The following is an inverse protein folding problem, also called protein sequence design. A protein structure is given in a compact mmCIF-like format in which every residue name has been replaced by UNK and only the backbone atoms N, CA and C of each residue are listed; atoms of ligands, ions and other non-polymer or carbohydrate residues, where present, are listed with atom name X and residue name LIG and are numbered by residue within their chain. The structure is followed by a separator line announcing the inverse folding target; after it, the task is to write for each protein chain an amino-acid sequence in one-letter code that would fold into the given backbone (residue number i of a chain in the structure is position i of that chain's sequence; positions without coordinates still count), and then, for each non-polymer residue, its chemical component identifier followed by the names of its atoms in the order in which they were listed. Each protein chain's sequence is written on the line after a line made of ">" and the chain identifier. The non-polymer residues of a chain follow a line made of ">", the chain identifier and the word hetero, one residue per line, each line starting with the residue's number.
data_IF_172055762384
#
_entry.id   IF_172055762384
#
_cell.length_a   1.000
_cell.length_b   1.000
_cell.length_c   1.000
_cell.angle_alpha   90.00
_cell.angle_beta   90.00
_cell.angle_gamma   90.00
#
_symmetry.space_group_name_H-M   'P 1'
#
loop_
_entity.id
_entity.type
_entity.pdbx_description
1 polymer ?
#
# COMPACT_ATOMS: atom_id res chain seq x y z
N UNK A 1 17.42 17.19 38.85
CA UNK A 1 16.61 16.67 37.77
C UNK A 1 17.08 17.11 36.57
N UNK A 2 17.90 16.45 35.74
CA UNK A 2 18.03 16.51 34.22
C UNK A 2 16.46 16.07 33.82
N UNK A 3 15.68 16.41 33.88
CA UNK A 3 14.71 15.53 32.92
C UNK A 3 14.15 16.90 31.81
N UNK A 4 14.35 16.17 30.20
CA UNK A 4 13.70 16.96 29.24
C UNK A 4 12.49 16.49 29.10
N UNK A 5 11.43 17.12 29.00
CA UNK A 5 10.08 16.40 28.77
C UNK A 5 9.97 16.82 26.89
N UNK A 6 9.24 15.57 26.60
CA UNK A 6 9.15 15.66 25.05
C UNK A 6 8.36 16.88 24.70
N UNK A 7 8.98 17.35 23.65
CA UNK A 7 7.71 18.62 23.20
C UNK A 7 6.83 18.19 22.10
N UNK A 8 5.70 18.31 22.54
CA UNK A 8 3.97 17.80 21.78
C UNK A 8 3.72 19.32 20.41
N UNK A 9 5.22 19.88 20.10
CA UNK A 9 4.87 20.47 19.41
C UNK A 9 4.57 20.20 18.28
N UNK A 10 3.98 20.38 17.35
CA UNK A 10 3.85 19.51 15.73
C UNK A 10 5.22 20.38 15.00
N UNK A 11 5.78 19.80 15.01
CA UNK A 11 7.18 20.59 13.97
C UNK A 11 6.68 20.32 12.13
N UNK A 12 5.53 19.71 12.11
CA UNK A 12 5.06 19.45 10.71
C UNK A 12 5.81 20.72 9.62
N UNK A 13 5.77 20.30 8.78
CA UNK A 13 6.42 21.11 7.53
C UNK A 13 5.41 21.97 6.76
N UNK A 14 5.52 23.29 7.27
CA UNK A 14 4.19 24.55 6.88
C UNK A 14 4.65 24.54 5.53
N UNK A 15 3.45 23.92 4.49
CA UNK A 15 4.16 24.05 2.81
C UNK A 15 3.13 25.28 2.55
N UNK A 16 4.02 26.50 2.12
CA UNK A 16 3.30 28.03 0.87
C UNK A 16 2.93 27.68 -0.36
N UNK A 17 1.58 27.51 -0.54
CA UNK A 17 1.95 27.63 -2.14
C UNK A 17 0.80 27.44 -2.51
N UNK A 18 0.48 27.49 -4.19
CA UNK A 18 -0.58 27.02 -4.84
C UNK A 18 -0.90 25.55 -4.74
N UNK A 19 -2.35 24.82 -4.21
CA UNK A 19 -2.03 23.42 -4.29
C UNK A 19 -2.89 22.85 -6.15
N UNK A 20 -1.95 22.03 -6.33
CA UNK A 20 -1.99 21.42 -8.04
C UNK A 20 -2.92 20.32 -8.32
N UNK A 21 -3.22 19.95 -8.97
CA UNK A 21 -3.94 18.44 -9.24
C UNK A 21 -3.13 18.01 -10.25
N UNK A 22 -2.61 16.81 -9.86
CA UNK A 22 -2.04 16.20 -11.35
C UNK A 22 -2.99 15.32 -12.10
N UNK A 23 -2.32 15.37 -13.58
CA UNK A 23 -3.20 15.25 -14.37
C UNK A 23 -2.63 13.72 -14.87
N UNK A 24 -3.22 12.99 -16.13
CA UNK A 24 -2.12 11.70 -16.80
C UNK A 24 -1.03 11.74 -16.80
N UNK A 25 -0.67 10.50 -16.58
CA UNK A 25 1.03 10.83 -16.52
C UNK A 25 1.78 10.94 -18.30
N UNK A 26 0.37 10.81 -19.56
CA UNK A 26 0.77 10.89 -20.72
C UNK A 26 1.14 12.85 -20.98
N UNK A 27 0.58 13.52 -20.39
CA UNK A 27 0.63 14.62 -20.54
C UNK A 27 1.76 15.56 -19.91
N UNK A 28 2.62 14.81 -19.34
CA UNK A 28 4.36 15.01 -18.47
C UNK A 28 4.98 14.56 -19.37
N UNK A 29 4.88 13.82 -20.46
CA UNK A 29 5.86 12.86 -21.51
C UNK A 29 6.07 14.23 -22.67
N UNK A 30 7.39 14.29 -22.23
CA UNK A 30 8.19 15.47 -23.90
C UNK A 30 7.83 14.99 -25.18
N UNK A 31 7.76 13.37 -25.20
CA UNK A 31 7.54 12.83 -26.50
C UNK A 31 6.03 12.31 -27.10
N UNK A 32 5.16 12.79 -26.39
CA UNK A 32 3.89 12.79 -26.66
C UNK A 32 2.81 13.97 -26.62
N UNK A 33 3.54 15.24 -25.54
CA UNK A 33 2.56 16.04 -25.34
C UNK A 33 3.72 17.56 -25.66
N UNK A 34 3.41 18.38 -26.80
CA UNK A 34 3.91 19.76 -26.85
C UNK A 34 4.06 20.84 -25.44
N UNK A 35 3.19 20.51 -24.27
CA UNK A 35 3.28 21.25 -23.38
C UNK A 35 3.94 20.68 -22.08
N UNK A 36 4.42 19.41 -22.34
CA UNK A 36 5.01 18.93 -20.93
C UNK A 36 5.78 19.25 -20.12
N UNK A 37 6.45 20.58 -21.32
CA UNK A 37 7.32 21.14 -19.87
C UNK A 37 7.02 21.91 -18.75
N UNK A 38 5.57 22.59 -19.84
CA UNK A 38 5.25 23.84 -18.42
C UNK A 38 4.61 22.75 -17.82
N UNK A 39 3.50 21.72 -17.86
CA UNK A 39 3.05 20.64 -16.83
C UNK A 39 4.06 20.28 -15.78
N UNK A 40 5.19 19.95 -16.17
CA UNK A 40 6.77 19.37 -15.39
C UNK A 40 7.09 20.41 -14.42
N UNK A 41 6.94 22.22 -15.16
CA UNK A 41 7.47 22.93 -14.01
C UNK A 41 6.44 23.53 -13.58
N UNK A 42 5.31 23.08 -13.63
CA UNK A 42 3.49 23.41 -12.41
C UNK A 42 3.04 22.48 -11.44
N UNK A 43 3.97 21.25 -11.82
CA UNK A 43 4.07 20.13 -10.66
C UNK A 43 4.54 20.31 -9.70
N UNK A 44 5.97 20.52 -10.38
CA UNK A 44 7.19 20.36 -9.08
C UNK A 44 7.02 21.75 -8.34
N UNK A 45 6.43 22.84 -9.26
CA UNK A 45 6.23 24.34 -8.34
C UNK A 45 5.10 24.10 -7.13
N UNK A 46 3.95 23.35 -7.46
CA UNK A 46 2.77 22.97 -6.95
C UNK A 46 2.92 21.93 -5.81
N UNK A 47 1.88 22.29 -4.65
CA UNK A 47 1.24 21.32 -3.78
C UNK A 47 0.58 20.50 -4.03
N UNK A 48 0.50 19.12 -3.55
CA UNK A 48 -0.67 18.16 -3.89
C UNK A 48 -1.08 17.83 -2.66
N UNK A 49 -2.23 17.46 -2.41
CA UNK A 49 -3.07 17.37 -0.95
C UNK A 49 -3.23 15.66 -1.48
N UNK A 50 -2.95 14.97 -0.06
CA UNK A 50 -3.32 13.96 -0.21
C UNK A 50 -4.89 13.60 0.23
N UNK A 51 -5.50 12.95 -0.81
CA UNK A 51 -6.94 12.05 -0.76
C UNK A 51 -7.72 12.05 0.75
N UNK A 52 -6.91 11.01 1.69
CA UNK A 52 -7.40 10.25 2.83
C UNK A 52 -6.98 10.98 3.63
N UNK A 53 -5.52 11.95 4.21
CA UNK A 53 -5.30 12.45 5.39
C UNK A 53 -5.49 14.12 5.12
N UNK A 54 -5.87 14.84 3.92
CA UNK A 54 -5.32 15.86 3.55
C UNK A 54 -4.44 16.61 3.75
N UNK A 55 -3.08 16.09 4.07
CA UNK A 55 -1.67 16.54 3.79
C UNK A 55 -1.12 16.62 3.11
N UNK A 56 -0.62 18.45 3.01
CA UNK A 56 -0.04 18.40 1.97
C UNK A 56 1.49 17.93 1.69
N UNK A 57 1.54 17.61 0.45
CA UNK A 57 3.10 16.71 -0.07
C UNK A 57 3.77 17.69 -1.25
N UNK A 58 4.98 17.01 -1.83
CA UNK A 58 5.55 17.72 -3.00
C UNK A 58 6.14 16.18 -3.64
N UNK A 59 6.06 16.33 -4.54
CA UNK A 59 6.65 15.37 -5.74
C UNK A 59 8.48 16.01 -6.00
N UNK A 60 9.56 15.26 -5.85
CA UNK A 60 10.59 15.92 -6.33
C UNK A 60 11.20 15.36 -7.71
N UNK A 61 11.73 16.26 -8.60
CA UNK A 61 12.49 16.17 -10.43
C UNK A 61 12.38 14.36 -10.31
N UNK A 62 13.16 14.03 -9.75
CA UNK A 62 13.76 13.00 -9.83
C UNK A 62 12.92 11.71 -9.56
N UNK A 63 11.16 12.04 -8.30
CA UNK A 63 10.34 10.83 -8.67
C UNK A 63 9.41 10.83 -9.53
N UNK A 64 9.40 12.01 -10.40
CA UNK A 64 8.73 13.14 -11.49
C UNK A 64 9.12 12.28 -12.40
N UNK A 65 10.60 12.30 -12.77
CA UNK A 65 11.38 11.43 -13.79
C UNK A 65 11.34 9.79 -14.13
N UNK A 66 11.20 9.32 -12.69
CA UNK A 66 10.52 8.06 -12.87
C UNK A 66 9.19 7.44 -12.87
N UNK A 67 8.20 8.52 -12.92
CA UNK A 67 6.95 7.94 -12.89
C UNK A 67 6.69 8.06 -14.30
N UNK A 68 7.29 9.13 -15.16
CA UNK A 68 7.28 9.22 -16.92
C UNK A 68 8.14 8.28 -17.48
N UNK A 69 9.37 7.81 -16.75
CA UNK A 69 10.25 6.38 -17.51
C UNK A 69 9.33 5.14 -17.77
N UNK A 70 8.34 5.32 -16.64
CA UNK A 70 7.55 3.47 -16.13
C UNK A 70 6.14 4.31 -16.47
N UNK A 71 5.60 4.93 -17.18
CA UNK A 71 3.93 4.90 -17.64
C UNK A 71 3.55 5.24 -16.68
N UNK A 72 3.78 5.53 -15.05
CA UNK A 72 3.11 5.11 -13.69
C UNK A 72 2.46 6.42 -13.53
N UNK A 73 1.24 6.25 -12.92
CA UNK A 73 0.40 7.68 -12.96
C UNK A 73 0.89 8.14 -11.37
N UNK A 74 0.83 9.53 -11.29
CA UNK A 74 1.28 10.35 -10.05
C UNK A 74 0.54 9.70 -9.20
N UNK A 75 1.60 9.49 -7.59
CA UNK A 75 0.47 9.34 -6.50
C UNK A 75 -0.47 10.50 -6.24
N UNK A 76 -1.57 10.29 -5.48
CA UNK A 76 -2.83 11.01 -4.87
C UNK A 76 -2.23 11.25 -3.80
N UNK A 77 -1.97 9.86 -2.92
CA UNK A 77 -1.54 10.33 -1.70
C UNK A 77 -0.06 10.00 -1.56
N UNK A 78 -0.23 10.76 -0.45
CA UNK A 78 1.56 10.67 0.22
C UNK A 78 2.02 10.12 0.44
N UNK A 79 3.46 10.14 0.70
CA UNK A 79 4.83 9.06 1.44
C UNK A 79 4.34 7.53 2.34
N UNK A 80 3.84 8.39 3.45
CA UNK A 80 3.21 7.51 4.39
C UNK A 80 1.91 6.80 4.31
N UNK A 81 0.95 7.32 3.82
CA UNK A 81 0.01 6.75 3.27
C UNK A 81 -0.07 5.08 2.39
N UNK A 82 1.02 5.84 1.42
CA UNK A 82 1.09 4.71 0.53
C UNK A 82 1.79 3.39 1.12
N UNK A 83 2.56 3.86 2.45
CA UNK A 83 3.45 2.97 2.85
C UNK A 83 2.35 2.03 3.67
N UNK A 84 1.61 2.90 4.58
CA UNK A 84 0.72 2.22 5.48
C UNK A 84 -0.76 1.11 4.04
N UNK A 85 -0.74 1.87 3.45
CA UNK A 85 -1.72 1.21 1.82
C UNK A 85 -0.82 -0.47 1.85
N UNK A 86 0.27 -0.02 1.81
CA UNK A 86 0.93 -1.53 1.28
C UNK A 86 1.14 -2.36 2.89
N UNK A 87 1.45 -1.53 4.00
CA UNK A 87 1.24 -2.27 5.50
C UNK A 87 -0.01 -3.04 5.57
N UNK A 88 -1.27 -2.87 5.47
CA UNK A 88 -2.42 -3.23 4.75
C UNK A 88 -2.56 -4.05 4.06
N UNK A 89 -1.97 -4.31 2.62
CA UNK A 89 -2.14 -5.64 1.88
C UNK A 89 -1.40 -6.39 2.40
N UNK A 90 -0.33 -6.31 3.13
CA UNK A 90 0.34 -7.52 3.80
C UNK A 90 -0.54 -8.64 4.95
N UNK A 91 0.33 -9.80 5.34
CA UNK A 91 -0.35 -10.42 6.01
C UNK A 91 -0.06 -9.71 7.64
N UNK A 92 -1.50 -9.70 8.14
CA UNK A 92 -1.64 -9.52 9.71
C UNK A 92 -0.39 -9.83 10.59
N UNK A 93 0.53 -9.33 11.32
CA UNK A 93 1.54 -9.54 12.54
C UNK A 93 0.95 -10.34 13.37
N UNK A 94 -0.54 -10.87 13.47
CA UNK A 94 -1.05 -11.53 14.15
C UNK A 94 -1.46 -12.91 13.99
N UNK A 95 -1.09 -14.43 14.59
CA UNK A 95 -1.35 -15.73 14.50
C UNK A 95 -3.14 -16.11 15.15
N UNK A 96 -3.87 -16.33 14.63
CA UNK A 96 -4.70 -17.03 14.92
C UNK A 96 -4.44 -18.86 15.19
N UNK A 97 -4.96 -19.48 15.97
CA UNK A 97 -5.07 -20.80 16.13
C UNK A 97 -6.25 -21.29 15.08
N UNK A 98 -5.81 -22.35 14.29
CA UNK A 98 -6.98 -22.88 13.65
C UNK A 98 -6.82 -24.28 13.32
N UNK A 99 -8.00 -25.14 12.41
CA UNK A 99 -8.23 -26.33 12.15
C UNK A 99 -8.40 -26.03 10.89
N UNK A 100 -7.74 -27.38 10.26
CA UNK A 100 -7.30 -27.31 8.26
C UNK A 100 -9.31 -27.78 8.31
N UNK A 101 -9.25 -26.72 7.48
CA UNK A 101 -10.62 -27.17 6.50
C UNK A 101 -11.39 -27.81 5.89
N UNK A 102 -10.27 -29.25 5.44
CA UNK A 102 -10.42 -29.86 4.55
C UNK A 102 -11.56 -30.40 5.04
N UNK A 103 -12.72 -30.93 3.73
CA UNK A 103 -13.46 -32.02 4.23
C UNK A 103 -13.99 -32.97 3.49
N UNK A 104 -12.51 -33.13 2.33
CA UNK A 104 -12.50 -34.27 1.38
C UNK A 104 -11.63 -35.80 1.70
N UNK A 105 -12.54 -36.34 1.88
CA UNK A 105 -12.09 -38.01 2.30
C UNK A 105 -10.92 -38.62 1.22
N UNK A 106 -10.76 -37.87 0.28
CA UNK A 106 -9.45 -38.76 -0.52
C UNK A 106 -8.19 -38.31 0.25
N UNK A 107 -8.14 -37.10 1.03
CA UNK A 107 -6.75 -36.70 1.36
C UNK A 107 -6.30 -37.37 2.94
N UNK A 108 -6.94 -38.55 2.96
CA UNK A 108 -6.33 -39.72 4.22
C UNK A 108 -6.72 -39.55 5.34
N UNK A 109 -8.11 -39.05 5.72
CA UNK A 109 -9.52 -38.77 6.72
C UNK A 109 -10.73 -38.80 6.22
N UNK A 110 -11.29 -39.08 7.17
CA UNK A 110 -12.63 -39.76 7.25
C UNK A 110 -14.04 -38.78 7.01
N UNK A 111 -13.14 -38.15 7.22
CA UNK A 111 -14.08 -36.46 7.03
C UNK A 111 -12.84 -34.86 7.45
N UNK A 112 -13.74 -34.23 8.77
CA UNK A 112 -12.97 -33.13 8.56
C UNK A 112 -11.34 -33.37 8.93
N UNK A 113 -10.49 -32.48 8.68
CA UNK A 113 -9.05 -32.75 8.86
C UNK A 113 -8.92 -32.31 9.98
N UNK A 114 -8.34 -33.16 11.25
CA UNK A 114 -8.06 -32.96 12.92
C UNK A 114 -6.74 -32.37 13.19
N UNK A 115 -5.86 -31.53 11.88
CA UNK A 115 -4.61 -31.23 11.99
C UNK A 115 -4.47 -29.41 12.45
N UNK A 116 -4.08 -29.34 13.19
CA UNK A 116 -4.31 -28.00 13.96
C UNK A 116 -3.10 -26.83 13.78
N UNK A 117 -3.20 -25.98 13.29
CA UNK A 117 -2.05 -24.76 13.07
C UNK A 117 -2.19 -23.11 13.43
N UNK A 118 -0.82 -22.88 13.15
CA UNK A 118 -0.83 -21.17 13.43
C UNK A 118 -1.29 -20.64 11.99
N UNK A 119 -2.31 -19.48 12.08
CA UNK A 119 -2.20 -18.81 10.40
C UNK A 119 -2.27 -17.30 10.88
N UNK A 120 -2.22 -16.67 9.47
CA UNK A 120 -1.79 -15.38 9.69
C UNK A 120 -3.41 -14.90 9.41
N UNK A 121 -4.33 -15.83 8.70
CA UNK A 121 -5.85 -15.66 7.96
C UNK A 121 -6.90 -15.60 9.48
N UNK A 122 -7.49 -14.47 9.54
CA UNK A 122 -8.08 -14.45 10.43
C UNK A 122 -9.00 -15.25 10.47
N UNK A 123 -10.44 -16.19 11.40
CA UNK A 123 -11.39 -16.88 11.47
C UNK A 123 -12.62 -15.73 10.53
N UNK A 124 -12.63 -14.14 10.72
CA UNK A 124 -13.07 -13.67 9.72
C UNK A 124 -13.30 -14.18 8.29
N UNK A 125 -12.17 -14.37 7.93
CA UNK A 125 -11.88 -13.92 6.60
C UNK A 125 -13.24 -14.87 5.50
N UNK A 126 -13.54 -15.03 4.64
CA UNK A 126 -14.05 -15.84 3.75
C UNK A 126 -13.32 -17.07 2.93
N UNK A 127 -11.96 -16.79 3.23
CA UNK A 127 -10.74 -17.92 2.36
C UNK A 127 -10.89 -19.49 3.55
N UNK A 128 -10.90 -20.24 2.01
CA UNK A 128 -10.52 -21.90 3.29
C UNK A 128 -9.14 -21.52 3.43
N UNK A 129 -8.59 -22.02 4.85
CA UNK A 129 -7.42 -22.77 5.23
C UNK A 129 -6.97 -24.01 5.28
N UNK A 130 -6.30 -24.55 4.06
CA UNK A 130 -5.73 -26.30 4.57
C UNK A 130 -4.63 -26.25 5.02
N UNK A 131 -4.37 -27.32 5.76
CA UNK A 131 -3.01 -27.51 6.32
C UNK A 131 -2.08 -27.81 4.90
N UNK A 132 -0.69 -28.10 5.24
CA UNK A 132 0.10 -28.12 3.97
C UNK A 132 -0.01 -29.69 3.20
N UNK A 133 -0.52 -30.51 4.25
CA UNK A 133 -1.21 -32.02 3.24
C UNK A 133 -2.10 -32.33 2.77
N UNK A 134 -3.13 -31.33 3.11
CA UNK A 134 -4.38 -31.01 2.35
C UNK A 134 -3.94 -30.36 1.55
N UNK A 135 -3.25 -29.26 1.25
CA UNK A 135 -3.24 -27.91 -0.05
C UNK A 135 -2.63 -28.81 -0.99
N UNK A 136 -1.66 -29.29 -0.87
CA UNK A 136 -0.67 -30.48 -1.34
C UNK A 136 -1.44 -31.51 -2.22
N UNK A 137 -2.28 -31.99 -2.13
CA UNK A 137 -3.30 -32.87 -2.53
C UNK A 137 -4.55 -32.27 -3.58
N UNK A 138 -4.67 -31.12 -2.73
CA UNK A 138 -5.62 -30.42 -3.86
C UNK A 138 -4.83 -29.38 -5.20
N UNK A 139 -3.38 -29.40 -5.19
CA UNK A 139 -3.08 -28.55 -5.83
C UNK A 139 -2.12 -29.36 -6.92
N UNK A 140 -2.28 -30.71 -6.88
CA UNK A 140 -2.13 -32.25 -7.39
C UNK A 140 -2.72 -32.87 -8.72
#
# INVERSE_FOLDING_TARGET
>A
AIGATWQNNDQSVTFNGAYYEPKDIEEYDPAISARANEEIAQCLAGILQCEISGKPFRILPRELEYYIRHKIQIPRRHADQRHLDRLAKLNQMRLYHRQCMCEESEHGHPGRCKNEFETTYSPERPEKVYCEGCYQKEMI
#
